data_IF_740537410044
#
_entry.id   IF_740537410044
#
_cell.length_a   1.000
_cell.length_b   1.000
_cell.length_c   1.000
_cell.angle_alpha   90.00
_cell.angle_beta   90.00
_cell.angle_gamma   90.00
#
_symmetry.space_group_name_H-M   'P 1'
#
loop_
_entity.id
_entity.type
_entity.pdbx_description
1 polymer ?
#
# COMPACT_ATOMS: atom_id res chain seq x y z
N UNK A 1 -9.29 6.95 -1.20
CA UNK A 1 -10.96 6.88 -0.82
C UNK A 1 -11.26 8.30 -1.04
N UNK A 2 -10.57 9.26 0.21
CA UNK A 2 -10.35 10.76 -0.11
C UNK A 2 -10.77 10.98 -2.13
N UNK A 3 -10.06 11.11 -2.73
CA UNK A 3 -10.01 11.24 -3.80
C UNK A 3 -10.62 10.68 -4.95
N UNK A 4 -11.80 9.48 -4.69
CA UNK A 4 -12.64 8.87 -5.48
C UNK A 4 -13.92 10.38 -5.70
N UNK A 5 -14.38 9.76 -6.55
CA UNK A 5 -15.80 10.38 -7.21
C UNK A 5 -16.64 10.61 -6.08
N UNK A 6 -17.75 11.85 -6.45
CA UNK A 6 -18.68 11.66 -5.32
C UNK A 6 -19.95 10.47 -5.67
N UNK A 7 -20.18 10.65 -6.76
CA UNK A 7 -20.81 9.74 -7.17
C UNK A 7 -21.00 8.46 -7.30
N UNK A 8 -21.87 7.79 -6.00
CA UNK A 8 -21.70 6.71 -5.64
C UNK A 8 -21.62 5.78 -6.99
N UNK A 9 -22.41 5.67 -8.55
CA UNK A 9 -22.80 5.24 -9.81
C UNK A 9 -21.15 4.96 -10.26
N UNK A 10 -20.59 6.09 -10.02
CA UNK A 10 -18.89 6.43 -10.79
C UNK A 10 -18.10 5.47 -10.03
N UNK A 11 -18.25 5.72 -8.78
CA UNK A 11 -17.79 4.87 -8.17
C UNK A 11 -17.92 3.31 -8.47
N UNK A 12 -18.79 3.28 -8.23
CA UNK A 12 -19.17 0.98 -8.89
C UNK A 12 -18.88 0.99 -10.52
N UNK A 13 -18.93 2.17 -11.27
CA UNK A 13 -18.35 1.71 -12.38
C UNK A 13 -16.84 1.58 -12.58
N UNK A 14 -16.32 2.48 -11.84
CA UNK A 14 -14.39 2.33 -11.42
C UNK A 14 -14.09 0.98 -11.04
N UNK A 15 -14.95 0.40 -10.10
CA UNK A 15 -15.04 -0.77 -8.97
C UNK A 15 -15.23 -2.09 -9.95
N UNK A 16 -15.87 -2.45 -11.02
CA UNK A 16 -16.28 -3.06 -12.13
C UNK A 16 -14.84 -3.28 -12.62
N UNK A 17 -14.97 -1.86 -13.64
CA UNK A 17 -13.82 -1.92 -14.82
C UNK A 17 -12.73 -2.44 -14.50
N UNK A 18 -12.21 -1.50 -12.72
CA UNK A 18 -10.81 -2.41 -12.24
C UNK A 18 -10.72 -3.43 -11.76
N UNK A 19 -11.85 -4.02 -11.50
CA UNK A 19 -11.73 -5.80 -11.30
C UNK A 19 -11.47 -6.64 -12.24
N UNK A 20 -11.93 -6.34 -13.58
CA UNK A 20 -11.56 -7.24 -14.65
C UNK A 20 -10.42 -7.25 -14.83
N UNK A 21 -9.34 -5.69 -14.75
CA UNK A 21 -8.08 -5.48 -14.71
C UNK A 21 -7.10 -6.64 -13.50
N UNK A 22 -7.42 -6.44 -12.38
CA UNK A 22 -6.75 -7.20 -11.17
C UNK A 22 -6.74 -8.16 -11.13
N UNK A 23 -8.03 -8.63 -11.45
CA UNK A 23 -8.81 -10.37 -11.31
C UNK A 23 -9.17 -10.30 -9.38
N UNK A 24 -9.18 -9.03 -9.03
CA UNK A 24 -9.95 -8.90 -7.75
C UNK A 24 -11.95 -8.76 -7.93
N UNK A 25 -12.86 -9.14 -7.35
CA UNK A 25 -13.87 -9.11 -7.59
C UNK A 25 -14.43 -7.30 -7.11
N UNK A 26 -15.26 -6.79 -7.20
CA UNK A 26 -15.70 -5.76 -7.40
C UNK A 26 -16.16 -5.36 -5.81
N UNK A 27 -17.06 -6.62 -5.50
CA UNK A 27 -17.53 -6.47 -4.52
C UNK A 27 -18.08 -7.91 -3.97
N UNK A 28 -17.22 -8.20 -3.05
CA UNK A 28 -17.59 -9.41 -2.19
C UNK A 28 -16.78 -9.81 -0.67
N UNK A 29 -18.37 -10.26 -0.42
CA UNK A 29 -17.76 -10.74 1.40
C UNK A 29 -18.66 -9.25 2.23
N UNK A 30 -17.93 -8.94 3.46
CA UNK A 30 -18.14 -8.45 4.32
C UNK A 30 -16.88 -6.99 4.93
N UNK A 31 -17.05 -5.97 5.02
CA UNK A 31 -15.91 -5.22 6.00
C UNK A 31 -15.55 -6.36 6.90
N UNK A 32 -15.98 -7.15 7.99
CA UNK A 32 -15.76 -7.63 8.98
C UNK A 32 -14.72 -8.70 8.25
N UNK A 33 -14.86 -9.69 6.96
CA UNK A 33 -14.46 -10.42 6.20
C UNK A 33 -13.40 -9.60 5.88
N UNK A 34 -12.72 -8.24 5.65
CA UNK A 34 -11.70 -7.55 5.14
C UNK A 34 -10.51 -7.14 6.48
N UNK A 35 -11.46 -7.47 7.61
CA UNK A 35 -10.55 -6.94 8.03
C UNK A 35 -9.60 -8.05 8.93
N UNK A 36 -10.32 -9.47 8.70
CA UNK A 36 -9.33 -11.11 8.68
C UNK A 36 -8.31 -11.37 7.34
N UNK A 37 -8.35 -10.72 6.86
CA UNK A 37 -7.65 -10.80 5.77
C UNK A 37 -6.26 -10.48 5.82
N UNK A 38 -4.74 -10.94 5.47
CA UNK A 38 -3.83 -9.92 5.91
C UNK A 38 -3.97 -9.74 4.16
N UNK A 39 -2.92 -8.58 4.40
CA UNK A 39 -2.48 -8.08 2.68
C UNK A 39 -2.31 -8.88 1.46
N UNK A 40 -3.03 -8.40 0.66
CA UNK A 40 -2.98 -9.27 -0.34
C UNK A 40 -3.19 -11.17 -0.69
N UNK A 41 -4.10 -10.90 -0.05
CA UNK A 41 -4.30 -12.47 0.28
C UNK A 41 -5.77 -12.33 -0.55
N UNK A 42 -6.68 -13.14 -1.46
CA UNK A 42 -7.71 -13.18 -2.04
C UNK A 42 -8.98 -13.39 -0.88
N UNK A 43 -10.03 -12.25 -1.02
CA UNK A 43 -10.82 -13.05 -0.20
C UNK A 43 -11.81 -11.69 -0.31
N UNK A 44 -11.98 -10.45 0.31
CA UNK A 44 -13.33 -9.24 -0.11
C UNK A 44 -12.94 -8.89 -1.06
N UNK A 45 -13.57 -8.30 -1.27
CA UNK A 45 -13.67 -7.58 -2.61
C UNK A 45 -13.28 -5.93 -2.52
N UNK A 46 -13.29 -5.19 -3.76
CA UNK A 46 -12.39 -3.22 -3.65
C UNK A 46 -13.17 -2.97 -3.09
N UNK A 47 -14.60 -2.96 -2.99
CA UNK A 47 -15.72 -2.09 -2.26
C UNK A 47 -15.42 -2.16 -0.41
N UNK A 48 -15.18 -3.81 -0.64
CA UNK A 48 -15.04 -3.95 1.56
C UNK A 48 -14.19 -3.73 1.45
N UNK A 49 -12.83 -3.79 1.00
CA UNK A 49 -11.31 -3.07 1.26
C UNK A 49 -11.29 -1.21 1.41
N UNK A 50 -11.73 -0.94 0.48
CA UNK A 50 -12.23 0.56 0.24
C UNK A 50 -12.75 0.96 1.70
N UNK A 51 -13.57 0.43 1.85
CA UNK A 51 -14.63 0.73 3.18
C UNK A 51 -13.81 0.38 4.73
N UNK A 52 -13.05 -0.91 4.35
CA UNK A 52 -12.43 -0.71 5.83
C UNK A 52 -11.63 0.58 5.78
N UNK A 53 -10.27 0.13 4.99
CA UNK A 53 -9.34 1.80 4.92
C UNK A 53 -10.14 3.18 5.36
N UNK A 54 -11.20 3.49 3.96
CA UNK A 54 -12.01 4.87 4.81
C UNK A 54 -12.45 5.11 6.39
N UNK A 55 -12.95 3.76 6.77
CA UNK A 55 -13.19 3.68 8.38
C UNK A 55 -12.02 3.97 9.31
N UNK A 56 -10.47 3.15 8.84
CA UNK A 56 -9.46 3.47 9.41
C UNK A 56 -9.07 4.86 9.16
N UNK A 57 -8.89 5.48 7.95
CA UNK A 57 -7.57 6.32 7.41
C UNK A 57 -7.96 6.97 6.38
N UNK A 58 -8.95 7.87 6.28
CA UNK A 58 -10.10 8.29 5.01
C UNK A 58 -9.47 9.18 3.99
N UNK A 59 -8.19 9.56 4.23
CA UNK A 59 -6.96 10.18 3.18
C UNK A 59 -6.00 9.13 3.18
N UNK A 60 -5.96 8.37 4.03
CA UNK A 60 -4.44 6.74 3.23
C UNK A 60 -5.46 6.42 2.02
N UNK A 61 -4.03 5.91 1.24
CA UNK A 61 -4.53 4.95 0.16
C UNK A 61 -4.80 3.62 0.78
N UNK A 62 -5.58 2.86 0.21
CA UNK A 62 -6.32 1.57 0.31
C UNK A 62 -5.19 0.28 -0.65
N UNK A 63 -4.56 -0.27 -0.26
CA UNK A 63 -4.31 -1.53 -0.92
C UNK A 63 -5.33 -2.49 -1.63
N UNK A 64 -5.83 -2.63 -2.61
CA UNK A 64 -6.46 -3.58 -3.35
C UNK A 64 -5.92 -4.40 -4.26
N UNK A 65 -4.66 -4.52 -4.69
CA UNK A 65 -4.38 -5.46 -5.31
C UNK A 65 -2.68 -5.49 -5.11
N UNK A 66 -1.73 -6.50 -5.11
CA UNK A 66 -0.29 -6.95 -4.69
C UNK A 66 0.29 -7.65 -6.21
N UNK A 67 1.58 -7.04 -6.63
CA UNK A 67 1.73 -8.20 -7.79
C UNK A 67 1.23 -7.96 -8.83
N UNK A 68 0.67 -6.62 -8.92
CA UNK A 68 0.00 -6.77 -10.62
C UNK A 68 0.92 -6.56 -11.62
N UNK A 69 0.87 -7.67 -12.83
CA UNK A 69 2.14 -7.34 -13.65
C UNK A 69 2.15 -6.12 -14.27
N UNK A 70 3.21 -6.04 -15.70
CA UNK A 70 3.59 -4.59 -15.40
C UNK A 70 2.98 -4.49 -16.82
N UNK A 71 2.22 -4.95 -17.57
CA UNK A 71 1.35 -4.83 -18.52
C UNK A 71 0.08 -4.23 -17.75
N UNK A 72 -0.27 -4.73 -16.69
CA UNK A 72 -1.86 -4.37 -16.15
C UNK A 72 -1.76 -3.36 -15.25
N UNK A 73 0.35 -2.86 -14.72
CA UNK A 73 0.02 -1.93 -14.04
C UNK A 73 -0.01 -0.38 -15.12
N UNK A 74 0.33 -1.00 -16.34
CA UNK A 74 0.51 0.65 -17.31
C UNK A 74 -0.60 0.11 -17.37
N UNK A 75 -1.73 0.01 -18.13
CA UNK A 75 -3.31 -0.12 -18.18
C UNK A 75 -3.59 0.80 -17.15
N UNK A 76 -3.60 0.69 -16.09
CA UNK A 76 -4.19 1.20 -14.95
C UNK A 76 -3.67 2.54 -14.40
N UNK A 77 -2.31 2.92 -14.98
CA UNK A 77 -1.53 4.31 -15.34
C UNK A 77 -2.37 4.85 -16.28
N UNK A 78 -2.18 4.71 -17.50
CA UNK A 78 -3.27 5.06 -19.03
C UNK A 78 -4.39 5.19 -18.33
N UNK A 79 -5.39 4.71 -18.05
CA UNK A 79 -6.43 4.92 -17.53
C UNK A 79 -6.80 6.19 -15.98
N UNK A 80 -5.87 6.28 -15.00
CA UNK A 80 -5.90 7.04 -14.33
C UNK A 80 -6.54 8.55 -14.36
N UNK A 81 -6.84 9.39 -15.57
CA UNK A 81 -7.37 10.66 -15.83
C UNK A 81 -8.85 9.88 -15.62
N UNK A 82 -9.40 8.95 -16.18
CA UNK A 82 -10.86 8.17 -15.79
C UNK A 82 -10.70 7.87 -14.75
N UNK A 83 -10.11 7.45 -13.84
CA UNK A 83 -10.17 6.68 -12.91
C UNK A 83 -9.67 7.37 -11.18
N UNK A 84 -10.07 8.82 -11.14
CA UNK A 84 -9.77 9.17 -9.85
C UNK A 84 -9.53 8.20 -8.71
N UNK A 85 -8.57 8.91 -7.83
CA UNK A 85 -8.44 8.05 -6.58
C UNK A 85 -7.50 6.63 -6.91
N UNK A 86 -7.44 6.19 -8.20
CA UNK A 86 -6.48 5.13 -8.28
C UNK A 86 -5.09 5.26 -8.75
N UNK A 87 -4.55 4.21 -8.09
CA UNK A 87 -2.75 4.62 -8.22
C UNK A 87 -2.38 3.74 -8.39
N UNK A 88 -0.86 3.43 -8.84
CA UNK A 88 -0.02 2.11 -8.92
C UNK A 88 1.21 2.97 -8.13
N UNK A 89 1.70 1.83 -7.34
CA UNK A 89 2.11 2.18 -6.16
C UNK A 89 3.59 1.26 -6.00
N UNK A 90 4.83 1.38 -6.46
CA UNK A 90 5.87 0.34 -6.66
C UNK A 90 6.46 0.21 -4.94
N UNK A 91 6.20 -0.70 -4.53
CA UNK A 91 6.57 -1.03 -3.20
C UNK A 91 7.63 -2.46 -3.16
N UNK A 92 8.68 -2.02 -2.38
CA UNK A 92 10.07 -3.12 -2.84
C UNK A 92 9.40 -4.03 -1.75
N UNK A 93 9.38 -5.66 -1.74
CA UNK A 93 9.19 -6.45 -0.59
C UNK A 93 10.69 -7.03 -0.91
N UNK A 94 10.93 -7.80 0.39
CA UNK A 94 11.98 -8.34 0.34
C UNK A 94 11.60 -10.37 -0.36
N UNK A 95 12.39 -10.80 -0.98
CA UNK A 95 12.47 -12.43 -1.31
C UNK A 95 13.75 -12.97 -0.78
N UNK A 96 13.19 -13.93 -0.38
CA UNK A 96 13.91 -15.23 0.43
C UNK A 96 14.06 -16.12 0.00
N UNK A 97 14.59 -16.54 -1.46
CA UNK A 97 14.93 -17.36 -2.25
C UNK A 97 14.83 -19.01 -1.85
N UNK A 98 15.67 -19.38 -0.51
CA UNK A 98 16.73 -20.07 -0.38
C UNK A 98 15.33 -20.53 0.90
N UNK A 99 14.34 -19.67 1.42
CA UNK A 99 13.20 -20.15 2.32
C UNK A 99 13.67 -20.42 3.79
N UNK A 100 13.22 -21.87 3.92
CA UNK A 100 13.34 -22.51 5.67
C UNK A 100 14.71 -22.70 5.76
N UNK A 101 15.53 -22.73 4.29
CA UNK A 101 17.18 -23.35 4.72
C UNK A 101 18.33 -22.23 5.40
N UNK A 102 17.79 -20.90 4.66
CA UNK A 102 18.77 -20.12 5.42
C UNK A 102 17.73 -19.14 6.80
N UNK A 103 16.86 -19.00 6.65
CA UNK A 103 15.70 -18.83 7.69
C UNK A 103 16.27 -18.33 9.16
N UNK A 104 17.07 -19.21 9.77
CA UNK A 104 17.82 -18.84 10.98
C UNK A 104 19.06 -17.98 10.63
N UNK A 105 19.66 -17.76 9.53
CA UNK A 105 20.71 -16.67 9.19
C UNK A 105 20.52 -15.59 8.93
N UNK A 106 19.47 -15.37 8.05
CA UNK A 106 18.79 -14.04 7.13
C UNK A 106 18.08 -14.03 7.80
N UNK A 107 17.30 -13.99 9.10
CA UNK A 107 15.83 -13.44 9.76
C UNK A 107 14.77 -13.60 8.51
N UNK A 108 14.29 -12.34 9.49
CA UNK A 108 12.81 -11.61 8.86
C UNK A 108 12.18 -10.49 8.59
N UNK A 109 11.83 -9.89 7.94
CA UNK A 109 11.41 -8.29 8.14
C UNK A 109 9.58 -8.35 9.06
N UNK A 110 9.68 -7.60 9.76
CA UNK A 110 8.37 -7.59 10.46
C UNK A 110 7.71 -6.07 10.89
N UNK A 111 6.50 -6.14 10.97
CA UNK A 111 5.74 -4.53 11.17
C UNK A 111 6.82 -4.21 12.30
N UNK A 112 6.32 -2.87 12.55
CA UNK A 112 7.28 -1.73 13.88
C UNK A 112 5.96 -2.43 14.86
N UNK A 113 6.81 -2.92 16.04
CA UNK A 113 5.81 -2.81 17.44
C UNK A 113 5.34 -1.36 17.86
N UNK A 114 4.52 -1.55 18.25
CA UNK A 114 3.77 -0.63 18.97
C UNK A 114 4.65 0.20 20.30
N UNK A 115 4.83 -0.50 20.55
CA UNK A 115 6.15 -0.09 21.56
C UNK A 115 7.24 0.75 21.20
N UNK A 116 8.04 0.41 20.23
CA UNK A 116 9.19 1.14 19.13
C UNK A 116 8.43 2.06 18.13
N UNK A 117 7.09 2.38 17.99
CA UNK A 117 7.36 3.37 17.00
C UNK A 117 7.34 4.76 17.46
N UNK A 118 7.27 5.11 18.41
CA UNK A 118 8.18 6.80 18.54
C UNK A 118 9.46 6.68 18.35
N UNK A 119 10.51 5.82 18.72
CA UNK A 119 12.05 5.70 18.37
C UNK A 119 12.01 5.68 16.49
N UNK A 120 11.15 4.69 16.62
CA UNK A 120 11.49 4.41 14.87
C UNK A 120 10.88 5.35 14.15
N UNK A 121 9.54 6.25 14.46
CA UNK A 121 8.97 7.66 14.05
C UNK A 121 10.17 8.57 13.74
N UNK A 122 10.96 8.64 14.87
CA UNK A 122 12.25 9.62 15.34
C UNK A 122 13.47 9.42 14.18
N UNK A 123 13.18 8.17 14.07
CA UNK A 123 14.48 7.76 12.64
C UNK A 123 14.02 7.91 11.44
N UNK A 124 12.71 8.27 11.18
CA UNK A 124 12.03 8.60 10.11
C UNK A 124 11.02 7.38 9.61
N UNK A 125 11.17 6.42 10.05
CA UNK A 125 9.96 5.48 9.46
C UNK A 125 8.81 5.56 9.70
N UNK A 126 7.54 5.18 9.16
CA UNK A 126 6.22 5.28 9.04
C UNK A 126 5.15 3.93 9.65
N UNK A 127 5.26 4.04 10.76
CA UNK A 127 4.41 3.01 11.58
C UNK A 127 3.03 2.18 10.39
N UNK A 128 3.02 1.19 10.61
CA UNK A 128 1.96 0.06 9.76
C UNK A 128 2.14 0.17 8.29
N UNK A 129 3.22 0.84 7.65
CA UNK A 129 3.62 1.01 6.45
C UNK A 129 5.43 -0.13 6.35
N UNK A 130 5.97 0.87 6.73
CA UNK A 130 7.31 0.12 7.54
C UNK A 130 7.82 -1.29 7.95
N UNK A 131 8.88 -1.65 7.21
CA UNK A 131 9.05 -2.97 7.87
C UNK A 131 10.63 -2.59 8.95
N UNK A 132 11.14 -3.73 9.99
CA UNK A 132 11.89 -3.63 10.68
C UNK A 132 12.64 -5.05 10.47
N UNK A 133 13.97 -5.27 10.61
CA UNK A 133 14.40 -6.58 10.79
C UNK A 133 13.94 -7.06 12.29
N UNK A 134 13.29 -8.47 11.95
CA UNK A 134 13.24 -8.97 13.72
C UNK A 134 14.19 -9.96 14.28
N UNK A 135 14.95 -10.39 13.04
CA UNK A 135 15.89 -11.77 13.28
C UNK A 135 17.38 -11.70 12.36
N UNK A 136 18.23 -12.73 12.98
CA UNK A 136 19.38 -12.78 12.36
C UNK A 136 20.08 -11.74 11.64
N UNK A 137 20.76 -11.41 10.04
CA UNK A 137 21.32 -10.52 9.66
C UNK A 137 20.37 -8.87 9.29
N UNK A 138 18.60 -9.41 8.91
CA UNK A 138 17.95 -8.74 8.62
C UNK A 138 18.01 -7.53 9.97
N UNK A 139 17.63 -7.75 11.25
CA UNK A 139 17.86 -7.57 12.65
C UNK A 139 19.22 -6.65 12.65
N UNK A 140 20.82 -7.27 12.56
CA UNK A 140 21.97 -7.09 12.66
C UNK A 140 22.43 -6.14 11.92
N UNK A 141 21.75 -5.68 11.05
CA UNK A 141 22.26 -5.33 9.65
C UNK A 141 20.62 -3.87 9.25
N UNK A 142 19.43 -3.96 10.29
CA UNK A 142 18.25 -3.59 10.26
C UNK A 142 18.84 -1.76 9.30
N UNK A 143 19.67 -1.15 9.97
CA UNK A 143 19.95 0.37 9.89
C UNK A 143 20.92 0.41 8.30
N UNK A 144 21.55 -0.29 7.83
CA UNK A 144 22.16 -0.17 6.68
C UNK A 144 21.22 -1.29 5.68
N UNK A 145 20.49 -1.95 5.90
CA UNK A 145 19.63 -2.52 4.72
C UNK A 145 19.02 -1.63 4.61
N UNK A 146 17.91 -1.14 5.58
CA UNK A 146 17.04 0.45 5.36
C UNK A 146 17.09 1.66 4.68
N UNK A 147 18.71 1.84 4.43
CA UNK A 147 19.17 2.98 3.90
C UNK A 147 18.81 4.24 4.31
N UNK A 148 18.70 5.72 3.22
CA UNK A 148 17.78 6.66 3.91
C UNK A 148 16.47 6.68 2.69
N UNK A 149 15.75 7.46 3.72
CA UNK A 149 14.43 7.13 2.74
C UNK A 149 14.74 8.88 2.16
N UNK A 150 14.03 8.58 0.90
CA UNK A 150 14.09 10.29 0.49
C UNK A 150 12.77 10.77 0.55
N UNK A 151 13.11 12.14 0.81
CA UNK A 151 12.05 12.94 1.06
C UNK A 151 10.98 13.62 -0.53
N UNK A 152 9.57 13.49 -0.76
CA UNK A 152 9.29 14.03 -1.59
C UNK A 152 8.38 15.04 -1.56
N UNK A 153 8.47 16.65 -1.61
CA UNK A 153 7.08 17.72 -0.99
C UNK A 153 6.44 17.56 -2.62
N UNK A 154 4.90 17.42 -1.76
CA UNK A 154 4.10 17.56 -2.91
C UNK A 154 2.89 18.79 -2.21
N UNK A 155 2.32 19.19 -2.97
CA UNK A 155 1.05 20.46 -2.65
C UNK A 155 0.15 19.48 -2.87
N UNK A 156 -1.09 19.52 -2.20
CA UNK A 156 -2.19 18.83 -1.91
C UNK A 156 -3.15 19.67 -1.89
N UNK A 157 -4.68 19.58 -2.12
CA UNK A 157 -5.65 20.32 -1.77
C UNK A 157 -6.36 19.88 -0.65
N UNK A 158 -7.41 20.42 -0.05
CA UNK A 158 -8.09 19.95 1.12
C UNK A 158 -8.63 18.85 0.96
N UNK A 159 -8.91 18.06 -0.39
CA UNK A 159 -9.21 16.57 -0.68
C UNK A 159 -8.36 15.44 -0.41
N UNK A 160 -6.98 16.32 -0.29
CA UNK A 160 -5.83 15.33 -0.37
C UNK A 160 -5.35 14.83 -2.23
N UNK A 161 -5.61 15.11 -3.06
CA UNK A 161 -5.27 15.03 -4.14
C UNK A 161 -4.05 16.35 -4.43
N UNK A 162 -3.26 15.58 -5.01
CA UNK A 162 -2.07 15.96 -5.45
C UNK A 162 -1.88 16.63 -6.74
N UNK A 163 -1.57 18.01 -6.38
CA UNK A 163 -1.97 19.22 -7.38
C UNK A 163 -0.69 19.31 -7.94
N UNK A 164 0.97 19.48 -7.41
CA UNK A 164 2.27 19.70 -7.70
C UNK A 164 2.63 19.16 -7.35
N UNK A 165 4.11 18.30 -7.89
CA UNK A 165 5.08 17.76 -7.10
C UNK A 165 6.24 19.01 -7.07
N UNK A 166 6.48 19.38 -5.66
CA UNK A 166 7.22 20.50 -5.08
C UNK A 166 8.99 19.90 -4.82
N UNK A 167 9.52 19.62 -6.03
CA UNK A 167 10.83 19.22 -5.85
C UNK A 167 11.92 20.06 -5.58
N UNK A 168 12.48 19.79 -4.26
CA UNK A 168 13.75 20.92 -4.13
C UNK A 168 14.20 21.17 -5.21
N UNK A 169 14.81 22.62 -4.91
CA UNK A 169 15.84 23.12 -6.33
C UNK A 169 17.05 21.91 -5.75
N UNK A 170 17.28 21.73 -7.33
CA UNK A 170 18.98 20.51 -7.58
C UNK A 170 20.24 21.41 -7.01
#
# INVERSE_FOLDING_TARGET
>A
PANLPDSGADIQGIYRELSTLIDVPATQGTIDDAKLVAECIPGPGIEQLVALGESLAPYSPVRVACDVDEETARMVREKAVDWPGVSIEIDPIRDYPTGSLTANVVGFLGPIPASSEEEYRDRGFVPNRDKIGYAGVEAALDEILTGMPGERIIQEDVAGAELRNLEPPL
#
